data_IF_646467438818
#
_entry.id   IF_646467438818
#
_cell.length_a   1.000
_cell.length_b   1.000
_cell.length_c   1.000
_cell.angle_alpha   90.00
_cell.angle_beta   90.00
_cell.angle_gamma   90.00
#
_symmetry.space_group_name_H-M   'P 1'
#
loop_
_entity.id
_entity.type
_entity.pdbx_description
1 polymer ?
#
# COMPACT_ATOMS: atom_id res chain seq x y z
N UNK A 1 -34.49 23.16 -19.33
CA UNK A 1 -34.27 21.66 -18.92
C UNK A 1 -32.96 21.45 -18.76
N UNK A 2 -31.74 22.40 -19.33
CA UNK A 2 -29.97 22.42 -19.21
C UNK A 2 -29.39 22.36 -17.82
N UNK A 3 -29.63 22.99 -16.89
CA UNK A 3 -28.79 23.67 -15.90
C UNK A 3 -28.70 22.60 -14.64
N UNK A 4 -29.78 21.37 -14.88
CA UNK A 4 -29.82 19.97 -13.69
C UNK A 4 -28.68 19.15 -13.78
N UNK A 5 -27.86 19.24 -15.35
CA UNK A 5 -27.29 18.16 -15.92
C UNK A 5 -25.47 18.63 -15.21
N UNK A 6 -25.31 19.63 -15.98
CA UNK A 6 -23.86 19.85 -15.19
C UNK A 6 -23.21 19.89 -13.97
N UNK A 7 -24.34 20.28 -13.45
CA UNK A 7 -24.14 20.20 -11.52
C UNK A 7 -23.55 18.82 -11.20
N UNK A 8 -23.89 18.02 -11.67
CA UNK A 8 -23.59 16.27 -11.66
C UNK A 8 -22.49 15.88 -12.20
N UNK A 9 -22.24 16.68 -13.23
CA UNK A 9 -20.52 16.20 -14.13
C UNK A 9 -19.58 17.14 -13.91
N UNK A 10 -19.50 18.26 -13.09
CA UNK A 10 -18.43 18.77 -12.45
C UNK A 10 -17.82 18.23 -11.59
N UNK A 11 -18.48 17.31 -10.61
CA UNK A 11 -17.57 16.67 -9.69
C UNK A 11 -16.74 15.36 -10.38
N UNK A 12 -17.39 14.74 -10.71
CA UNK A 12 -17.30 13.45 -11.36
C UNK A 12 -16.03 13.93 -12.53
N UNK A 13 -16.05 15.02 -13.27
CA UNK A 13 -15.04 15.37 -14.13
C UNK A 13 -13.89 16.11 -13.48
N UNK A 14 -14.08 16.44 -12.16
CA UNK A 14 -13.06 16.90 -11.22
C UNK A 14 -12.60 15.81 -10.79
N UNK A 15 -13.29 14.74 -10.04
CA UNK A 15 -12.66 13.77 -9.67
C UNK A 15 -11.77 12.80 -10.56
N UNK A 16 -12.60 12.58 -12.30
CA UNK A 16 -11.64 12.11 -13.25
C UNK A 16 -10.31 12.94 -13.45
N UNK A 17 -10.50 14.22 -13.13
CA UNK A 17 -9.23 14.91 -13.14
C UNK A 17 -7.85 14.90 -12.38
N UNK A 18 -8.64 14.60 -11.10
CA UNK A 18 -7.73 14.48 -10.52
C UNK A 18 -7.27 12.87 -9.87
N UNK A 19 -7.88 12.14 -10.46
CA UNK A 19 -7.22 11.03 -10.71
C UNK A 19 -6.29 10.73 -11.96
N UNK A 20 -6.37 11.57 -13.32
CA UNK A 20 -5.74 11.82 -14.66
C UNK A 20 -4.54 12.08 -13.67
N UNK A 21 -4.57 13.59 -12.99
CA UNK A 21 -3.33 14.21 -12.77
C UNK A 21 -2.47 13.37 -11.46
N UNK A 22 -2.77 12.77 -10.89
CA UNK A 22 -2.32 11.40 -9.98
C UNK A 22 -1.42 10.62 -11.03
N UNK A 23 -2.14 9.84 -11.82
CA UNK A 23 -1.76 8.85 -12.47
C UNK A 23 -0.56 9.59 -13.29
N UNK A 24 -0.70 10.99 -13.97
CA UNK A 24 0.14 11.76 -14.49
C UNK A 24 1.62 12.07 -13.87
N UNK A 25 1.30 12.40 -12.68
CA UNK A 25 2.35 12.70 -11.97
C UNK A 25 3.00 11.23 -11.42
N UNK A 26 2.66 10.20 -11.64
CA UNK A 26 3.53 9.17 -11.93
C UNK A 26 4.46 8.77 -13.22
N UNK A 27 3.77 9.94 -14.38
CA UNK A 27 4.06 9.25 -15.55
C UNK A 27 5.35 10.10 -16.24
N UNK A 28 5.74 11.00 -15.63
CA UNK A 28 6.59 12.16 -16.31
C UNK A 28 8.38 11.98 -16.31
N UNK A 29 8.67 10.66 -16.02
CA UNK A 29 10.05 10.38 -15.50
C UNK A 29 10.11 9.09 -15.83
N UNK A 30 8.86 8.29 -16.34
CA UNK A 30 8.81 6.77 -16.44
C UNK A 30 9.70 5.73 -16.56
N UNK A 31 10.61 5.79 -15.44
CA UNK A 31 11.66 4.46 -15.34
C UNK A 31 11.13 3.10 -16.06
N UNK A 32 11.47 2.15 -16.41
CA UNK A 32 11.33 0.82 -17.37
C UNK A 32 10.42 0.11 -16.68
N UNK A 33 9.19 0.08 -16.80
CA UNK A 33 8.26 -1.08 -16.07
C UNK A 33 8.55 -2.15 -15.76
N UNK A 34 9.47 -2.82 -16.71
CA UNK A 34 10.18 -3.97 -16.42
C UNK A 34 11.44 -4.22 -15.43
N UNK A 35 11.30 -4.78 -14.10
CA UNK A 35 12.29 -5.09 -13.40
C UNK A 35 13.90 -5.83 -13.94
N UNK A 36 15.20 -4.97 -13.43
CA UNK A 36 16.01 -5.75 -14.27
C UNK A 36 16.17 -6.69 -13.60
N UNK A 37 16.63 -8.31 -14.24
CA UNK A 37 17.13 -9.42 -13.04
C UNK A 37 18.77 -8.72 -13.10
N UNK A 38 19.01 -9.65 -11.78
CA UNK A 38 20.37 -9.56 -11.61
C UNK A 38 20.86 -11.37 -11.33
N UNK A 39 20.38 -12.01 -11.10
CA UNK A 39 21.31 -13.47 -11.01
C UNK A 39 19.43 -14.32 -10.95
N UNK A 40 19.55 -15.46 -11.76
CA UNK A 40 18.57 -16.71 -11.73
C UNK A 40 18.82 -17.54 -10.84
N UNK A 41 17.65 -17.58 -10.06
CA UNK A 41 17.78 -18.78 -8.50
C UNK A 41 16.49 -19.90 -9.08
N UNK A 42 17.22 -21.56 -9.22
CA UNK A 42 16.00 -22.46 -9.23
C UNK A 42 15.22 -22.17 -10.99
N UNK A 43 15.96 -21.30 -11.78
CA UNK A 43 15.05 -21.07 -13.34
C UNK A 43 13.98 -20.23 -12.80
N UNK A 44 14.18 -18.97 -12.23
CA UNK A 44 13.49 -17.68 -11.97
C UNK A 44 14.23 -16.53 -11.83
N UNK A 45 14.10 -15.53 -12.34
CA UNK A 45 15.01 -14.42 -12.73
C UNK A 45 14.29 -13.65 -11.09
N UNK A 46 15.28 -13.60 -10.60
CA UNK A 46 15.93 -12.90 -9.06
C UNK A 46 15.88 -11.30 -9.80
N UNK A 47 14.92 -10.17 -9.39
CA UNK A 47 15.34 -9.16 -9.90
C UNK A 47 15.91 -8.34 -8.83
N UNK A 48 16.13 -6.58 -9.27
CA UNK A 48 16.93 -6.01 -8.22
C UNK A 48 15.15 -5.82 -7.17
N UNK A 49 14.02 -5.53 -7.74
CA UNK A 49 13.20 -5.45 -7.02
C UNK A 49 12.41 -6.18 -6.47
N UNK A 50 12.91 -7.27 -6.49
CA UNK A 50 12.28 -8.60 -5.30
C UNK A 50 13.32 -8.61 -3.98
N UNK A 51 14.56 -8.54 -4.41
CA UNK A 51 15.25 -7.78 -3.57
C UNK A 51 15.25 -6.56 -2.15
N UNK A 52 14.67 -5.52 -3.05
CA UNK A 52 14.70 -4.55 -1.98
C UNK A 52 13.50 -4.59 -1.64
N UNK A 53 12.58 -5.17 -2.06
CA UNK A 53 11.03 -5.83 -1.77
C UNK A 53 11.51 -6.70 -0.38
N UNK A 54 12.24 -7.67 -0.52
CA UNK A 54 12.66 -8.63 0.90
C UNK A 54 13.32 -7.91 2.22
N UNK A 55 14.30 -6.77 1.43
CA UNK A 55 14.73 -6.04 2.58
C UNK A 55 13.81 -5.02 3.09
N UNK A 56 12.95 -4.12 2.62
CA UNK A 56 12.25 -3.37 3.10
C UNK A 56 11.04 -3.86 3.96
N UNK A 57 10.86 -5.14 3.42
CA UNK A 57 9.45 -6.21 4.30
C UNK A 57 10.13 -6.27 5.85
N UNK A 58 11.41 -6.95 5.43
CA UNK A 58 12.04 -7.36 6.73
C UNK A 58 12.57 -6.04 7.11
N UNK A 59 12.85 -4.98 7.40
CA UNK A 59 12.77 -3.78 8.18
C UNK A 59 11.63 -3.34 8.61
N UNK A 60 10.79 -3.01 7.89
CA UNK A 60 9.25 -2.89 8.18
C UNK A 60 8.85 -4.18 9.30
N UNK A 61 9.52 -5.39 9.34
CA UNK A 61 8.77 -6.92 9.88
C UNK A 61 9.60 -6.28 11.82
N UNK A 62 10.50 -5.87 11.31
CA UNK A 62 10.98 -5.62 12.42
C UNK A 62 11.27 -3.81 13.25
N UNK A 63 11.08 -3.24 12.39
CA UNK A 63 10.45 -1.96 13.04
C UNK A 63 9.38 -1.78 13.22
N UNK A 64 7.91 -2.65 12.98
CA UNK A 64 6.50 -2.62 13.69
C UNK A 64 7.10 -3.59 14.86
N UNK A 65 8.21 -4.42 15.16
CA UNK A 65 8.09 -5.39 15.82
C UNK A 65 8.70 -4.23 17.48
N UNK A 66 9.85 -3.74 16.68
CA UNK A 66 10.47 -2.56 17.53
C UNK A 66 9.38 -1.42 18.63
N UNK A 67 8.68 -0.72 17.17
CA UNK A 67 7.68 0.18 18.22
C UNK A 67 7.07 -0.26 18.39
N UNK A 68 6.01 -1.30 18.41
CA UNK A 68 5.39 -2.17 19.13
C UNK A 68 5.54 -2.70 20.12
N UNK A 69 6.78 -2.73 20.98
CA UNK A 69 7.34 -2.93 21.79
C UNK A 69 6.67 -3.72 23.06
N UNK A 70 6.50 -3.36 24.29
CA UNK A 70 5.91 -3.90 25.52
C UNK A 70 4.84 -2.27 25.78
N UNK A 71 3.22 -2.48 25.34
CA UNK A 71 1.91 -1.85 26.07
C UNK A 71 2.28 -1.35 27.38
N UNK A 72 2.57 -0.23 27.95
CA UNK A 72 2.23 0.53 29.51
C UNK A 72 0.84 0.60 29.94
N UNK A 73 0.61 -0.20 30.82
CA UNK A 73 -0.76 0.62 31.63
C UNK A 73 -0.73 1.94 31.65
N UNK A 74 0.17 2.54 32.14
CA UNK A 74 0.19 4.01 32.06
C UNK A 74 0.61 4.74 31.19
N UNK A 75 0.13 5.02 29.93
CA UNK A 75 0.60 5.49 28.96
C UNK A 75 1.43 6.90 28.74
N UNK A 76 2.44 6.37 28.07
CA UNK A 76 3.20 7.96 28.43
C UNK A 76 3.02 8.86 26.87
N UNK A 77 3.87 9.99 26.64
CA UNK A 77 3.43 11.10 25.74
C UNK A 77 3.03 10.71 24.40
N UNK A 78 3.93 9.83 24.12
CA UNK A 78 3.75 9.28 23.05
C UNK A 78 2.88 7.88 22.09
N UNK A 79 2.53 7.26 23.53
CA UNK A 79 1.68 6.45 23.49
C UNK A 79 -0.02 6.87 23.36
N UNK A 80 0.08 7.94 24.00
CA UNK A 80 -1.56 8.55 23.94
C UNK A 80 -1.67 9.37 22.49
N UNK A 81 -0.67 9.78 21.84
CA UNK A 81 -0.88 10.31 20.68
C UNK A 81 -1.02 9.05 19.42
N UNK A 82 -0.30 7.70 19.76
CA UNK A 82 -0.78 6.75 18.86
C UNK A 82 -2.38 5.98 19.56
N UNK A 83 -2.54 5.68 20.46
CA UNK A 83 -3.66 5.52 21.27
C UNK A 83 -4.74 6.07 20.47
N UNK A 84 -4.73 7.55 20.10
CA UNK A 84 -6.08 8.64 19.55
C UNK A 84 -5.90 8.15 18.34
N UNK A 85 -4.65 8.45 17.59
CA UNK A 85 -5.08 7.74 16.08
C UNK A 85 -5.28 6.89 15.69
N UNK A 86 -5.22 5.61 16.69
CA UNK A 86 -5.67 4.39 16.41
C UNK A 86 -7.39 4.24 16.67
N UNK A 87 -7.55 5.14 17.67
CA UNK A 87 -8.78 5.42 17.72
C UNK A 87 -10.11 5.94 17.12
N UNK A 88 -9.27 7.04 16.38
CA UNK A 88 -9.94 7.78 15.51
C UNK A 88 -9.88 7.11 13.92
N UNK A 89 -9.02 6.11 14.17
CA UNK A 89 -8.94 5.26 13.01
C UNK A 89 -10.39 3.94 12.99
N UNK A 90 -10.25 3.27 14.44
CA UNK A 90 -11.46 2.39 14.42
C UNK A 90 -13.09 3.11 14.03
N UNK A 91 -12.85 4.46 14.95
CA UNK A 91 -14.01 5.52 14.83
C UNK A 91 -14.33 5.59 13.43
N UNK A 92 -13.49 6.00 12.73
CA UNK A 92 -13.79 5.75 10.92
C UNK A 92 -13.99 4.53 10.13
N UNK A 93 -13.55 3.14 10.73
CA UNK A 93 -13.43 2.08 10.26
C UNK A 93 -14.78 1.25 10.25
N UNK A 94 -14.83 0.98 11.66
CA UNK A 94 -15.81 0.27 12.08
C UNK A 94 -17.29 0.65 12.14
N UNK A 95 -17.89 1.81 11.42
CA UNK A 95 -19.43 2.14 10.71
C UNK A 95 -19.32 1.52 9.64
N UNK A 96 -18.09 1.18 8.39
CA UNK A 96 -17.69 1.12 7.09
C UNK A 96 -18.09 -0.20 7.08
N UNK A 97 -17.27 -0.80 8.42
CA UNK A 97 -16.80 -2.42 8.08
C UNK A 97 -17.95 -3.39 8.64
N UNK A 98 -18.82 -2.39 9.38
CA UNK A 98 -20.16 -2.94 10.87
C UNK A 98 -19.39 -3.68 11.71
N UNK A 99 -20.20 -3.79 12.62
CA UNK A 99 -19.44 -4.54 14.22
C UNK A 99 -18.75 -5.77 13.81
N UNK A 100 -19.71 -6.50 13.14
CA UNK A 100 -19.59 -8.13 13.82
C UNK A 100 -18.22 -8.34 12.30
N UNK A 101 -17.66 -7.69 11.74
CA UNK A 101 -16.61 -7.54 10.65
C UNK A 101 -15.85 -7.32 11.26
N UNK A 102 -15.73 -6.10 12.00
CA UNK A 102 -14.49 -5.19 12.98
C UNK A 102 -13.67 -5.73 13.23
N UNK A 103 -13.42 -6.48 14.47
CA UNK A 103 -12.38 -7.33 15.25
C UNK A 103 -11.42 -7.85 14.68
N UNK A 104 -12.52 -9.08 13.56
CA UNK A 104 -11.38 -9.49 12.87
C UNK A 104 -10.93 -8.65 11.83
N UNK A 105 -11.58 -7.85 10.96
CA UNK A 105 -10.88 -7.16 9.43
C UNK A 105 -9.77 -6.18 10.52
N UNK A 106 -10.10 -5.35 11.62
CA UNK A 106 -8.98 -4.63 11.97
C UNK A 106 -7.57 -4.39 12.01
N UNK A 107 -7.18 -6.08 12.29
CA UNK A 107 -5.58 -6.01 12.27
C UNK A 107 -5.22 -5.80 10.95
N UNK A 108 -5.64 -6.64 10.06
CA UNK A 108 -5.69 -6.87 8.63
C UNK A 108 -5.55 -5.36 7.81
N UNK A 109 -6.74 -4.69 8.38
CA UNK A 109 -6.94 -3.29 7.50
C UNK A 109 -5.63 -2.01 8.18
N UNK A 110 -5.21 -2.41 9.42
CA UNK A 110 -4.29 -1.86 9.98
C UNK A 110 -3.29 -1.69 9.46
N UNK A 111 -2.51 -3.63 9.69
CA UNK A 111 -1.41 -3.93 8.89
C UNK A 111 -1.10 -3.33 7.56
N UNK A 112 -1.81 -3.53 6.92
CA UNK A 112 -2.07 -2.73 5.22
C UNK A 112 -2.35 -1.71 4.98
N UNK A 113 -2.69 -0.85 5.86
CA UNK A 113 -2.45 0.37 6.12
C UNK A 113 -1.45 0.74 6.48
N UNK A 114 -0.55 0.45 7.31
CA UNK A 114 1.15 1.02 7.90
C UNK A 114 1.75 0.23 6.66
N UNK A 115 1.74 -0.97 6.53
CA UNK A 115 2.54 -1.28 5.17
C UNK A 115 2.52 -0.34 4.03
N UNK A 116 1.02 -0.05 3.71
CA UNK A 116 1.27 1.00 2.22
C UNK A 116 1.88 2.41 2.54
N UNK A 117 1.43 2.90 3.48
CA UNK A 117 1.92 4.23 4.37
C UNK A 117 3.38 3.93 3.81
N UNK A 118 4.59 2.69 4.69
CA UNK A 118 5.83 3.07 4.64
C UNK A 118 6.39 2.67 3.07
N UNK A 119 5.50 2.00 2.51
CA UNK A 119 6.35 1.75 1.28
C UNK A 119 6.06 2.64 0.15
N UNK A 120 5.47 3.51 0.39
CA UNK A 120 5.11 5.30 -0.26
C UNK A 120 5.53 5.96 0.28
N UNK A 121 6.13 5.85 1.88
CA UNK A 121 7.08 6.93 2.02
C UNK A 121 8.66 6.61 1.84
N UNK A 122 8.79 5.51 1.81
CA UNK A 122 9.95 4.64 1.49
C UNK A 122 10.68 5.56 0.04
N UNK A 123 9.83 6.57 -0.90
CA UNK A 123 10.17 6.80 -2.29
C UNK A 123 10.87 8.19 -1.72
N UNK A 124 10.26 8.38 -0.52
CA UNK A 124 10.85 9.94 0.25
C UNK A 124 12.31 9.42 0.78
N UNK A 125 13.08 8.61 1.03
CA UNK A 125 14.28 8.16 1.38
C UNK A 125 15.35 8.87 0.41
N UNK A 126 16.25 9.40 1.19
CA UNK A 126 17.39 10.32 0.17
C UNK A 126 17.78 8.45 -0.36
N UNK A 127 18.23 8.47 -1.53
CA UNK A 127 18.89 7.15 -2.02
C UNK A 127 18.30 6.41 -2.67
N UNK A 128 16.88 6.60 -2.34
CA UNK A 128 16.26 5.29 -3.14
C UNK A 128 15.71 6.25 -4.66
N UNK A 129 16.12 5.37 -5.89
CA UNK A 129 15.73 6.07 -6.61
C UNK A 129 16.71 7.42 -7.16
N UNK A 130 18.26 7.13 -6.45
CA UNK A 130 19.27 7.74 -7.02
C UNK A 130 20.40 7.79 -7.77
N UNK A 131 21.10 6.45 -6.46
CA UNK A 131 22.28 5.65 -7.08
C UNK A 131 21.55 4.62 -8.10
N UNK A 132 22.96 4.79 -9.18
CA UNK A 132 22.34 3.77 -10.38
C UNK A 132 23.50 3.78 -11.10
N UNK A 133 23.94 2.63 -12.16
CA UNK A 133 25.03 3.11 -13.51
C UNK A 133 24.14 3.65 -14.21
N UNK A 134 24.44 4.17 -15.04
CA UNK A 134 24.35 4.19 -16.54
C UNK A 134 24.05 3.10 -17.86
N UNK A 135 23.17 2.80 -18.00
CA UNK A 135 23.04 2.05 -19.40
C UNK A 135 24.04 2.79 -20.62
N UNK A 136 24.39 1.71 -22.13
CA UNK A 136 24.79 2.37 -23.54
C UNK A 136 23.78 3.19 -23.70
N UNK A 137 22.71 2.89 -23.49
CA UNK A 137 21.57 3.97 -24.39
C UNK A 137 21.60 4.92 -23.19
N UNK A 138 21.86 4.67 -21.95
CA UNK A 138 21.88 6.77 -21.74
C UNK A 138 20.64 6.50 -20.36
N UNK A 139 20.14 5.50 -20.22
CA UNK A 139 19.20 5.04 -19.25
C UNK A 139 19.72 5.10 -18.07
N UNK A 140 19.33 5.39 -16.81
CA UNK A 140 19.73 5.30 -15.55
C UNK A 140 19.25 4.02 -14.60
N UNK A 141 20.19 2.90 -14.37
CA UNK A 141 19.68 1.85 -13.98
C UNK A 141 19.94 1.85 -12.30
N UNK A 142 18.65 2.20 -11.72
CA UNK A 142 18.38 2.14 -10.26
C UNK A 142 19.65 1.01 -9.93
N UNK A 143 19.98 1.21 -8.70
CA UNK A 143 20.13 0.07 -7.27
C UNK A 143 19.23 0.02 -6.36
N UNK A 144 18.62 1.03 -6.09
CA UNK A 144 17.27 0.86 -4.98
C UNK A 144 15.79 1.66 -5.60
N UNK A 145 14.94 0.78 -6.20
CA UNK A 145 13.30 1.22 -6.58
C UNK A 145 13.01 1.18 -5.66
N UNK A 146 11.33 2.42 -5.82
CA UNK A 146 10.92 2.88 -5.23
C UNK A 146 9.94 1.30 -4.99
N UNK A 147 9.42 0.41 -3.70
CA UNK A 147 8.87 -0.73 -3.29
C UNK A 147 7.49 -0.30 -3.90
N UNK A 148 6.74 0.74 -4.18
CA UNK A 148 5.62 0.72 -4.67
C UNK A 148 6.01 1.40 -6.81
N UNK A 149 6.55 0.98 -7.15
CA UNK A 149 6.97 1.68 -8.32
C UNK A 149 6.95 0.16 -9.39
N UNK A 150 6.94 -1.10 -8.80
CA UNK A 150 6.46 -2.24 -9.38
C UNK A 150 5.09 -2.73 -9.15
N UNK A 151 4.56 -3.33 -10.08
CA UNK A 151 3.30 -3.55 -10.60
C UNK A 151 2.98 -5.10 -9.79
N UNK A 152 3.98 -5.70 -9.93
CA UNK A 152 4.39 -7.40 -9.05
C UNK A 152 3.81 -6.82 -7.28
N UNK A 153 4.25 -6.00 -6.61
CA UNK A 153 4.16 -5.60 -5.32
C UNK A 153 2.43 -5.40 -5.08
N UNK A 154 2.27 -4.03 -6.14
CA UNK A 154 1.08 -3.81 -5.68
C UNK A 154 0.02 -5.00 -6.46
N UNK A 155 -0.04 -5.98 -6.99
CA UNK A 155 -1.07 -6.73 -7.10
C UNK A 155 -0.54 -7.84 -6.01
N UNK A 156 0.19 -8.16 -5.54
CA UNK A 156 0.42 -9.06 -4.49
C UNK A 156 -0.39 -9.02 -3.36
N UNK A 157 -0.13 -7.50 -2.86
CA UNK A 157 -0.95 -6.96 -1.87
C UNK A 157 -2.57 -7.19 -2.18
N UNK A 158 -3.10 -6.83 -3.41
CA UNK A 158 -4.35 -6.42 -3.82
C UNK A 158 -4.75 -7.81 -3.25
N UNK A 159 -3.45 -8.60 -4.31
CA UNK A 159 -4.29 -10.48 -3.96
C UNK A 159 -4.42 -11.20 -2.99
N UNK A 160 -3.85 -10.51 -1.74
CA UNK A 160 -3.76 -10.94 -0.03
C UNK A 160 -4.84 -10.04 0.29
N UNK A 161 -5.14 -8.90 -0.35
CA UNK A 161 -6.44 -8.41 0.32
C UNK A 161 -7.51 -8.71 -0.19
N UNK A 162 -7.72 -9.28 -1.34
CA UNK A 162 -8.83 -9.69 -1.62
C UNK A 162 -9.22 -10.76 -1.16
N UNK A 163 -8.23 -12.00 -1.04
CA UNK A 163 -8.28 -13.66 -0.76
C UNK A 163 -9.07 -13.15 1.10
N UNK A 164 -8.13 -12.52 1.29
CA UNK A 164 -8.43 -12.19 2.87
C UNK A 164 -10.04 -11.36 3.37
N UNK A 165 -10.45 -10.41 2.32
CA UNK A 165 -11.86 -9.88 2.57
C UNK A 165 -12.74 -10.97 2.24
N UNK A 166 -12.30 -12.04 0.77
CA UNK A 166 -13.10 -13.25 0.57
C UNK A 166 -13.75 -13.81 1.97
N UNK A 167 -12.67 -14.60 2.69
CA UNK A 167 -12.53 -15.28 3.63
C UNK A 167 -13.52 -14.55 4.88
N UNK A 168 -12.96 -13.49 4.73
CA UNK A 168 -13.74 -12.55 6.14
C UNK A 168 -15.47 -12.65 5.57
N UNK A 169 -15.98 -12.27 4.63
CA UNK A 169 -17.14 -11.54 3.98
C UNK A 169 -17.81 -13.19 4.33
N UNK A 170 -17.00 -14.65 4.12
CA UNK A 170 -17.81 -15.96 3.88
C UNK A 170 -18.24 -15.83 5.11
N UNK A 171 -16.98 -15.59 6.16
CA UNK A 171 -17.06 -16.10 7.75
C UNK A 171 -18.47 -15.52 8.17
N UNK A 172 -18.80 -14.30 7.89
CA UNK A 172 -19.20 -13.25 9.07
C UNK A 172 -20.79 -13.00 8.22
N UNK A 173 -20.69 -12.97 7.07
CA UNK A 173 -22.22 -13.07 6.07
C UNK A 173 -22.61 -14.48 5.98
N UNK A 174 -21.83 -15.20 5.88
CA UNK A 174 -22.17 -16.75 5.23
C UNK A 174 -22.03 -16.43 3.65
N UNK A 175 -21.62 -17.96 3.59
CA UNK A 175 -21.91 -18.41 1.91
C UNK A 175 -23.30 -18.29 1.18
N UNK A 176 -24.61 -17.99 1.86
CA UNK A 176 -25.50 -17.70 1.16
C UNK A 176 -26.10 -16.43 1.03
N UNK A 177 -24.99 -15.41 1.39
CA UNK A 177 -25.06 -14.24 0.83
C UNK A 177 -24.69 -14.11 -0.05
N UNK A 178 -23.40 -14.61 -1.06
CA UNK A 178 -22.80 -14.77 -2.44
C UNK A 178 -23.57 -15.64 -3.10
N UNK A 179 -24.90 -16.54 -3.09
CA UNK A 179 -25.91 -16.89 -3.84
C UNK A 179 -26.83 -16.27 -4.06
N UNK A 180 -26.88 -14.77 -4.49
CA UNK A 180 -28.07 -13.96 -5.13
C UNK A 180 -27.46 -13.64 -5.39
#
# INVERSE_FOLDING_TARGET
MLPFQVNRLLPTTVLSLATASSLQAAGEGGVSPAPYELTELFGLPVTNTILTTWVISLLLILGVRLLVGKPQLIPGKWQAVFESIIDGLKGLLEPIVGKKAFPMTFPLLMGLFVFILIHNWSALIPGVGVFGFYDGEGHLKYWMRPANSDLNATLGMALVAMIAWLFISIKVAGPKFFAW
#
